data_IF_250898029691
#
_entry.id   IF_250898029691
#
_cell.length_a   1.000
_cell.length_b   1.000
_cell.length_c   1.000
_cell.angle_alpha   90.00
_cell.angle_beta   90.00
_cell.angle_gamma   90.00
#
_symmetry.space_group_name_H-M   'P 1'
#
loop_
_entity.id
_entity.type
_entity.pdbx_description
1 polymer ?
#
# COMPACT_ATOMS: atom_id res chain seq x y z
N UNK A 1 -26.31 60.90 -41.32
CA UNK A 1 -25.84 59.94 -40.09
C UNK A 1 -26.51 58.50 -39.99
N UNK A 2 -25.90 57.61 -40.58
CA UNK A 2 -26.94 56.13 -40.48
C UNK A 2 -26.00 55.74 -39.58
N UNK A 3 -26.77 55.17 -38.62
CA UNK A 3 -25.97 54.10 -37.88
C UNK A 3 -26.18 52.68 -37.77
N UNK A 4 -25.18 52.07 -38.62
CA UNK A 4 -25.79 50.57 -38.32
C UNK A 4 -25.58 50.05 -37.41
N UNK A 5 -26.79 49.12 -36.72
CA UNK A 5 -26.48 48.57 -35.66
C UNK A 5 -26.12 47.16 -36.05
N UNK A 6 -25.20 46.26 -35.81
CA UNK A 6 -24.63 45.23 -35.62
C UNK A 6 -25.65 44.24 -35.45
N UNK A 7 -25.38 43.12 -36.95
CA UNK A 7 -26.08 42.36 -36.99
C UNK A 7 -26.24 41.01 -35.59
N UNK A 8 -27.61 40.77 -35.31
CA UNK A 8 -27.92 39.66 -34.27
C UNK A 8 -26.74 38.11 -34.35
N UNK A 9 -26.42 37.96 -35.72
CA UNK A 9 -25.71 36.47 -36.05
C UNK A 9 -24.20 36.64 -36.33
N UNK A 10 -23.82 38.21 -36.02
CA UNK A 10 -21.86 38.26 -35.78
C UNK A 10 -21.68 38.28 -34.33
N UNK A 11 -22.60 38.29 -33.40
CA UNK A 11 -22.50 38.32 -31.87
C UNK A 11 -22.55 37.32 -31.60
N UNK A 12 -23.42 36.17 -31.92
CA UNK A 12 -23.41 34.65 -31.79
C UNK A 12 -22.26 33.78 -31.86
N UNK A 13 -21.72 34.40 -33.37
CA UNK A 13 -20.52 33.89 -34.17
C UNK A 13 -19.52 34.28 -33.24
N UNK A 14 -19.55 35.56 -32.49
CA UNK A 14 -18.04 35.64 -31.58
C UNK A 14 -17.99 34.97 -30.49
N UNK A 15 -19.65 35.06 -29.77
CA UNK A 15 -19.28 33.80 -28.24
C UNK A 15 -19.13 32.81 -28.45
N UNK A 16 -19.48 32.03 -29.45
CA UNK A 16 -19.33 30.67 -30.04
C UNK A 16 -18.04 30.16 -29.84
N UNK A 17 -16.64 31.36 -30.69
CA UNK A 17 -15.78 31.22 -30.66
C UNK A 17 -14.86 31.38 -29.31
N UNK A 18 -15.74 32.36 -28.76
CA UNK A 18 -15.05 32.61 -27.40
C UNK A 18 -14.78 31.59 -26.67
N UNK A 19 -16.44 31.00 -26.85
CA UNK A 19 -16.42 29.36 -25.32
C UNK A 19 -15.59 27.83 -26.01
N UNK A 20 -15.48 28.22 -27.49
CA UNK A 20 -14.06 27.16 -27.80
C UNK A 20 -13.09 26.99 -27.34
N UNK A 21 -12.60 28.27 -27.42
CA UNK A 21 -11.03 28.70 -26.32
C UNK A 21 -11.15 28.77 -25.04
N UNK A 22 -12.13 28.04 -24.04
CA UNK A 22 -12.28 28.38 -22.45
C UNK A 22 -12.02 27.01 -22.33
N UNK A 23 -11.70 26.20 -23.05
CA UNK A 23 -11.22 24.33 -22.83
C UNK A 23 -10.35 24.04 -22.63
N UNK A 24 -9.50 24.85 -22.39
CA UNK A 24 -7.45 24.12 -22.61
C UNK A 24 -7.61 24.08 -21.47
N UNK A 25 -8.11 22.48 -21.05
CA UNK A 25 -7.53 22.37 -19.97
C UNK A 25 -6.22 22.31 -19.54
N UNK A 26 -5.02 22.70 -18.99
CA UNK A 26 -3.59 22.80 -19.01
C UNK A 26 -3.23 20.76 -18.43
N UNK A 27 -2.89 20.22 -19.69
CA UNK A 27 -2.58 18.61 -18.64
C UNK A 27 -1.03 18.88 -18.40
N UNK A 28 -2.11 18.53 -17.04
CA UNK A 28 -0.94 18.59 -15.68
C UNK A 28 0.03 17.43 -16.14
N UNK A 29 0.99 17.86 -16.41
CA UNK A 29 1.62 16.31 -17.10
C UNK A 29 3.04 16.29 -15.89
N UNK A 30 2.61 15.46 -14.90
CA UNK A 30 3.25 14.95 -13.53
C UNK A 30 4.84 14.86 -14.34
N UNK A 31 5.80 15.43 -13.39
CA UNK A 31 7.32 15.85 -13.54
C UNK A 31 7.86 14.36 -13.43
N UNK A 32 7.07 13.33 -12.61
CA UNK A 32 7.98 11.71 -12.05
C UNK A 32 6.20 11.04 -12.67
N UNK A 33 6.75 9.78 -13.78
CA UNK A 33 5.48 9.11 -14.05
C UNK A 33 6.01 8.17 -13.41
N UNK A 34 5.29 7.09 -12.75
CA UNK A 34 5.44 5.96 -12.17
C UNK A 34 4.81 4.97 -12.22
N UNK A 35 5.53 3.43 -12.51
CA UNK A 35 4.67 2.49 -12.72
C UNK A 35 4.55 0.92 -12.15
N UNK A 36 3.81 0.19 -12.02
CA UNK A 36 4.04 -1.17 -11.74
C UNK A 36 4.31 -2.18 -12.69
N UNK A 37 4.92 -3.28 -12.38
CA UNK A 37 4.65 -4.22 -13.98
C UNK A 37 3.70 -5.04 -13.29
N UNK A 38 2.95 -4.99 -12.09
CA UNK A 38 1.90 -5.94 -11.81
C UNK A 38 1.26 -4.94 -10.76
N UNK A 39 -0.25 -4.68 -10.66
CA UNK A 39 -1.00 -3.93 -10.36
C UNK A 39 -1.79 -4.49 -9.42
N UNK A 40 -1.98 -6.37 -9.66
CA UNK A 40 -2.52 -6.70 -9.03
C UNK A 40 -1.83 -8.12 -8.49
N UNK A 41 -1.53 -8.69 -7.28
CA UNK A 41 -1.27 -10.18 -6.47
C UNK A 41 -2.18 -11.00 -6.21
N UNK A 42 -2.04 -12.50 -6.54
CA UNK A 42 -3.21 -13.09 -6.25
C UNK A 42 -2.35 -14.04 -5.29
N UNK A 43 -3.10 -14.25 -3.79
CA UNK A 43 -2.42 -14.80 -2.85
C UNK A 43 -3.23 -16.38 -2.84
N UNK A 44 -3.01 -17.11 -3.05
CA UNK A 44 -3.45 -19.35 -3.18
C UNK A 44 -2.28 -19.42 -1.91
N UNK A 45 -2.83 -20.91 -1.76
CA UNK A 45 -2.65 -21.52 -0.87
C UNK A 45 -1.23 -21.88 -0.91
N UNK A 46 -0.57 -22.12 -2.04
CA UNK A 46 0.95 -22.07 -2.81
C UNK A 46 1.44 -21.18 -2.81
N UNK A 47 0.79 -19.81 -2.28
CA UNK A 47 1.59 -18.77 -2.34
C UNK A 47 2.87 -18.66 -1.63
N UNK A 48 4.65 -18.38 -2.47
CA UNK A 48 5.89 -18.66 -1.82
C UNK A 48 5.94 -17.46 -1.34
N UNK A 49 5.57 -16.19 -1.75
CA UNK A 49 6.19 -14.85 -2.17
C UNK A 49 5.96 -14.06 -3.78
N UNK A 50 6.06 -12.85 -3.90
CA UNK A 50 5.99 -12.28 -5.18
C UNK A 50 7.56 -11.19 -5.64
N UNK A 51 7.76 -11.38 -6.49
CA UNK A 51 8.42 -9.73 -6.60
C UNK A 51 8.19 -8.51 -7.70
N UNK A 52 8.16 -8.07 -7.27
CA UNK A 52 7.09 -6.68 -8.11
C UNK A 52 8.00 -5.78 -8.65
N UNK A 53 8.24 -5.25 -9.81
CA UNK A 53 8.87 -4.63 -10.48
C UNK A 53 8.35 -2.90 -10.44
N UNK A 54 8.88 -1.80 -9.83
CA UNK A 54 8.68 -0.45 -9.74
C UNK A 54 9.31 -0.01 -11.25
N UNK A 55 8.80 0.83 -12.03
CA UNK A 55 9.67 1.79 -12.83
C UNK A 55 9.06 3.22 -12.75
N UNK A 56 10.04 3.72 -13.40
CA UNK A 56 9.46 5.17 -13.61
C UNK A 56 10.57 6.24 -14.35
N UNK A 57 9.94 7.32 -14.72
CA UNK A 57 10.53 7.91 -15.70
C UNK A 57 10.52 9.61 -15.21
N UNK A 58 11.75 10.12 -15.05
CA UNK A 58 11.90 11.11 -14.57
C UNK A 58 11.44 12.44 -16.36
N UNK A 59 10.86 13.18 -15.79
CA UNK A 59 11.24 14.27 -16.50
C UNK A 59 11.85 15.65 -16.91
N UNK A 60 12.83 15.51 -17.97
CA UNK A 60 13.95 16.72 -17.81
C UNK A 60 14.99 16.04 -18.25
N UNK A 61 16.36 16.77 -18.03
CA UNK A 61 17.35 16.74 -18.21
C UNK A 61 18.03 15.12 -17.81
N UNK A 62 16.93 14.83 -16.82
CA UNK A 62 18.00 13.30 -15.68
C UNK A 62 19.23 14.30 -14.82
N UNK A 63 18.74 13.28 -14.22
CA UNK A 63 19.93 13.69 -12.71
C UNK A 63 19.18 13.84 -11.44
N UNK A 64 19.55 13.68 -10.16
CA UNK A 64 19.05 13.75 -8.84
C UNK A 64 18.76 11.91 -8.63
N UNK A 65 18.89 11.82 -7.54
CA UNK A 65 18.62 10.76 -6.92
C UNK A 65 17.19 10.41 -6.67
N UNK A 66 16.59 9.14 -6.42
CA UNK A 66 15.23 8.89 -6.58
C UNK A 66 14.93 7.90 -5.33
N UNK A 67 14.38 7.88 -4.63
CA UNK A 67 13.49 7.33 -3.24
C UNK A 67 12.30 6.63 -3.40
N UNK A 68 12.04 5.74 -3.25
CA UNK A 68 10.85 5.08 -3.49
C UNK A 68 9.88 4.45 -2.18
N UNK A 69 8.98 4.63 -1.49
CA UNK A 69 8.64 4.78 -0.61
C UNK A 69 7.46 3.62 -0.86
N UNK A 70 7.50 1.75 -0.51
CA UNK A 70 5.94 1.82 -0.91
C UNK A 70 5.73 0.87 0.79
N UNK A 71 4.76 1.17 0.92
CA UNK A 71 3.76 0.60 2.25
C UNK A 71 2.55 0.17 1.57
N UNK A 72 1.98 -0.93 2.56
CA UNK A 72 1.00 -1.55 2.65
C UNK A 72 -0.18 -1.29 3.90
N UNK A 73 -0.97 -2.11 3.33
CA UNK A 73 -2.28 -1.38 4.10
C UNK A 73 -2.27 -1.07 6.21
N UNK A 74 -2.76 -0.33 6.04
CA UNK A 74 -2.39 0.22 8.04
C UNK A 74 -3.62 -0.79 8.19
N UNK A 75 -3.10 -1.58 9.67
CA UNK A 75 -3.87 -2.31 10.10
C UNK A 75 -3.30 -2.39 11.75
N UNK A 76 -4.51 -2.78 12.49
CA UNK A 76 -4.26 -2.25 14.39
C UNK A 76 -3.40 -3.75 14.66
N UNK A 77 -2.40 -2.96 15.75
CA UNK A 77 -1.37 -4.33 16.01
C UNK A 77 -1.35 -3.59 17.46
N UNK A 78 -2.01 -4.97 18.66
CA UNK A 78 -1.23 -4.83 20.01
C UNK A 78 0.23 -5.40 20.05
N UNK A 79 1.10 -4.56 20.72
CA UNK A 79 2.17 -5.01 21.47
C UNK A 79 2.01 -5.19 23.03
N UNK A 80 2.47 -6.67 23.09
CA UNK A 80 2.06 -6.62 24.71
C UNK A 80 3.52 -6.97 25.65
N UNK A 81 3.59 -6.45 26.60
CA UNK A 81 4.86 -6.55 27.59
C UNK A 81 4.97 -7.93 28.07
N UNK A 82 5.26 -9.16 28.56
CA UNK A 82 5.70 -10.02 29.37
C UNK A 82 6.66 -10.09 30.22
N UNK A 83 6.37 -10.46 31.24
CA UNK A 83 6.76 -9.79 32.80
C UNK A 83 6.97 -11.53 33.79
N UNK A 84 7.79 -12.00 34.08
CA UNK A 84 7.70 -13.08 34.92
C UNK A 84 7.63 -12.29 36.40
N UNK A 85 6.05 -13.09 37.08
CA UNK A 85 5.80 -12.64 38.27
C UNK A 85 5.40 -14.04 38.70
N UNK A 86 6.14 -14.74 39.72
CA UNK A 86 5.88 -15.86 40.56
C UNK A 86 6.13 -17.05 39.72
N UNK A 87 7.18 -16.59 39.08
CA UNK A 87 7.81 -17.68 38.15
C UNK A 87 6.97 -17.83 36.87
N UNK A 88 6.17 -17.42 36.70
CA UNK A 88 5.47 -17.41 35.60
C UNK A 88 5.33 -16.39 34.71
N UNK A 89 5.56 -16.46 33.14
CA UNK A 89 5.20 -14.98 32.46
C UNK A 89 3.98 -14.59 31.92
N UNK A 90 3.72 -13.69 32.45
CA UNK A 90 2.21 -12.92 32.57
C UNK A 90 2.45 -11.64 31.57
N UNK A 91 1.33 -11.18 30.90
CA UNK A 91 1.02 -9.95 29.80
C UNK A 91 1.02 -8.86 30.82
N UNK A 92 1.67 -7.99 31.34
CA UNK A 92 1.90 -6.84 32.47
C UNK A 92 1.13 -5.64 31.93
N UNK A 93 1.25 -5.02 30.44
CA UNK A 93 1.26 -4.33 29.91
C UNK A 93 0.97 -4.40 28.22
N UNK A 94 -0.09 -3.34 27.75
CA UNK A 94 -0.53 -3.49 26.31
C UNK A 94 -0.10 -2.26 25.33
N UNK A 95 -0.07 -2.06 24.12
CA UNK A 95 -0.35 -0.76 23.69
C UNK A 95 -1.00 -1.43 22.31
N UNK A 96 -1.93 -0.56 22.13
CA UNK A 96 -2.32 -0.81 20.61
C UNK A 96 -2.18 0.42 19.56
N UNK A 97 -1.35 0.12 18.92
CA UNK A 97 -1.14 0.87 18.12
C UNK A 97 -2.64 0.29 16.57
N UNK A 98 -2.95 1.87 16.46
CA UNK A 98 -4.32 2.05 15.78
C UNK A 98 -3.91 1.69 14.52
N UNK A 99 -2.70 2.45 13.82
CA UNK A 99 -2.30 2.62 12.44
C UNK A 99 -0.87 2.25 12.26
N UNK A 100 -0.62 0.75 12.16
CA UNK A 100 0.39 0.42 11.41
C UNK A 100 0.78 -0.29 9.94
N UNK A 101 1.35 0.17 9.08
CA UNK A 101 1.48 -0.37 7.75
C UNK A 101 1.76 -1.57 8.04
N UNK A 102 1.05 -2.89 7.36
CA UNK A 102 1.24 -4.32 7.08
C UNK A 102 2.19 -5.03 6.41
N UNK A 103 3.03 -3.55 5.37
CA UNK A 103 4.30 -4.03 5.05
C UNK A 103 5.44 -2.36 4.81
N UNK A 104 5.57 -2.87 5.17
CA UNK A 104 7.09 -1.32 4.82
C UNK A 104 8.64 -1.77 3.91
N UNK A 105 8.56 -1.01 2.72
CA UNK A 105 9.71 -1.07 1.99
C UNK A 105 10.49 0.07 1.41
N UNK A 106 11.68 0.48 1.40
CA UNK A 106 12.32 2.01 1.21
C UNK A 106 13.32 1.17 -0.44
N UNK A 107 13.21 1.76 -1.31
CA UNK A 107 13.82 1.38 -2.39
C UNK A 107 15.28 2.67 -2.56
N UNK A 108 16.25 3.38 -2.53
CA UNK A 108 17.27 4.29 -3.41
C UNK A 108 17.90 4.28 -4.21
N UNK A 109 18.58 4.86 -4.51
CA UNK A 109 19.20 5.50 -5.60
C UNK A 109 20.72 5.41 -5.20
N UNK A 110 21.32 5.56 -3.77
CA UNK A 110 22.11 5.70 -2.96
C UNK A 110 21.72 5.69 -1.73
N UNK A 111 22.89 6.11 -0.56
CA UNK A 111 22.08 6.04 0.90
C UNK A 111 21.28 7.16 1.78
N UNK A 112 20.41 7.13 1.89
CA UNK A 112 19.58 7.45 2.06
C UNK A 112 19.85 8.93 3.14
N UNK A 113 20.91 8.79 3.58
CA UNK A 113 21.78 9.53 4.84
C UNK A 113 22.31 10.44 3.65
N UNK A 114 22.96 10.45 2.58
CA UNK A 114 23.30 11.43 1.29
C UNK A 114 22.28 11.82 0.86
N UNK A 115 21.41 11.45 0.55
CA UNK A 115 20.21 11.66 -0.43
C UNK A 115 19.30 12.83 0.17
N UNK A 116 19.31 12.83 1.55
CA UNK A 116 18.24 13.70 1.85
C UNK A 116 18.75 13.86 3.75
N UNK A 117 18.74 14.94 4.03
CA UNK A 117 18.21 15.03 5.42
C UNK A 117 17.52 14.70 6.73
N UNK A 118 17.52 14.82 7.68
CA UNK A 118 16.68 13.66 8.77
C UNK A 118 15.51 14.71 8.61
N UNK A 119 15.62 16.17 8.72
CA UNK A 119 14.03 16.70 8.36
C UNK A 119 13.43 16.37 7.42
N UNK A 120 13.83 16.12 5.93
CA UNK A 120 13.30 15.77 4.89
C UNK A 120 12.67 14.37 4.80
N UNK A 121 13.19 13.43 5.80
CA UNK A 121 12.71 12.08 5.41
C UNK A 121 11.81 12.10 6.75
N UNK A 122 11.66 12.51 7.48
CA UNK A 122 10.96 12.76 8.90
C UNK A 122 9.43 13.86 7.93
N UNK A 123 9.86 14.55 7.20
CA UNK A 123 8.82 15.14 6.55
C UNK A 123 8.14 13.91 5.26
N UNK A 124 9.04 13.37 4.98
CA UNK A 124 8.62 12.84 3.88
C UNK A 124 7.92 11.02 4.56
N UNK A 125 8.13 10.66 6.10
CA UNK A 125 7.77 9.19 6.25
C UNK A 125 8.81 8.24 5.49
N UNK A 126 10.22 8.78 5.08
CA UNK A 126 11.01 7.86 4.32
C UNK A 126 11.98 7.19 5.79
N UNK A 127 12.02 6.06 5.76
CA UNK A 127 12.61 5.04 6.66
C UNK A 127 11.95 4.60 7.53
N UNK A 128 12.53 3.62 8.44
CA UNK A 128 12.33 2.65 9.74
C UNK A 128 11.39 3.21 10.71
N UNK A 129 11.72 4.30 11.23
CA UNK A 129 12.52 5.23 12.02
C UNK A 129 11.08 6.53 11.84
N UNK A 130 10.56 6.78 10.70
CA UNK A 130 10.06 7.56 10.47
C UNK A 130 8.31 7.19 10.30
N UNK A 131 8.15 5.84 10.08
CA UNK A 131 7.10 5.52 10.11
C UNK A 131 5.61 6.07 11.05
N UNK A 132 4.60 6.32 10.40
CA UNK A 132 3.60 7.20 11.56
C UNK A 132 2.61 5.80 12.11
N UNK A 133 3.02 5.78 13.26
CA UNK A 133 2.59 4.77 14.24
C UNK A 133 2.21 5.88 15.20
N UNK A 134 0.54 5.38 15.36
CA UNK A 134 -0.78 6.57 15.99
C UNK A 134 -0.78 5.23 16.93
N UNK A 135 -0.87 5.50 18.28
CA UNK A 135 -1.24 4.66 19.51
C UNK A 135 -3.14 4.83 19.82
N UNK A 136 -3.59 4.04 20.05
CA UNK A 136 -5.14 4.39 20.53
C UNK A 136 -4.50 4.60 22.08
N UNK A 137 -5.54 5.85 22.00
CA UNK A 137 -5.42 6.50 23.25
C UNK A 137 -4.69 7.25 23.89
N UNK A 138 -4.46 7.95 25.25
CA UNK A 138 -3.86 8.90 25.56
C UNK A 138 -2.56 8.06 26.60
N UNK A 139 -2.89 7.21 26.73
CA UNK A 139 -1.92 6.21 27.61
C UNK A 139 -0.26 6.38 27.43
N UNK A 140 0.10 6.92 26.15
CA UNK A 140 1.37 6.88 25.64
C UNK A 140 2.06 7.82 24.97
N UNK A 141 2.09 8.97 25.55
CA UNK A 141 3.15 9.71 25.44
C UNK A 141 4.31 9.72 26.25
N UNK A 142 5.01 9.11 26.34
CA UNK A 142 6.01 8.84 27.41
C UNK A 142 7.67 7.89 27.24
N UNK A 143 8.34 7.66 27.72
CA UNK A 143 9.23 6.96 27.51
C UNK A 143 9.44 5.35 27.21
N UNK A 144 7.66 4.32 27.66
CA UNK A 144 7.43 3.46 27.23
C UNK A 144 7.21 3.53 26.00
N UNK A 145 6.37 4.26 25.25
CA UNK A 145 6.07 4.38 23.46
C UNK A 145 7.24 3.94 22.68
N UNK A 146 8.39 4.39 23.30
CA UNK A 146 9.64 4.36 22.30
C UNK A 146 10.06 2.69 22.65
N UNK A 147 9.90 2.25 23.83
CA UNK A 147 9.90 0.74 24.00
C UNK A 147 8.90 -0.27 23.00
N UNK A 148 7.49 0.09 23.21
CA UNK A 148 6.51 -0.45 22.16
C UNK A 148 7.19 -0.49 21.06
N UNK A 149 7.29 0.62 20.51
CA UNK A 149 7.26 1.16 18.94
C UNK A 149 8.72 0.21 17.95
N UNK A 150 10.10 0.41 18.89
CA UNK A 150 11.02 -0.69 18.78
C UNK A 150 10.92 -2.34 18.52
N UNK A 151 9.89 -2.60 19.47
CA UNK A 151 9.61 -3.80 19.78
C UNK A 151 8.65 -4.09 18.76
N UNK A 152 7.75 -3.26 18.17
CA UNK A 152 6.42 -3.54 16.94
C UNK A 152 7.50 -3.96 15.53
N UNK A 153 8.43 -2.40 15.59
CA UNK A 153 9.52 -2.63 14.36
C UNK A 153 10.54 -3.80 14.25
N UNK A 154 11.13 -4.11 15.23
CA UNK A 154 11.69 -5.27 15.31
C UNK A 154 10.86 -6.43 15.09
N UNK A 155 9.74 -6.93 15.82
CA UNK A 155 9.25 -8.04 15.39
C UNK A 155 8.35 -7.83 13.98
N UNK A 156 8.29 -6.81 13.01
CA UNK A 156 7.77 -6.59 11.52
C UNK A 156 9.10 -6.86 10.93
N UNK A 157 10.00 -6.39 11.15
CA UNK A 157 11.69 -6.73 10.68
C UNK A 157 11.81 -8.44 10.68
N UNK A 158 11.46 -9.32 11.92
CA UNK A 158 12.19 -10.77 12.13
C UNK A 158 10.75 -11.02 11.36
N UNK A 159 9.70 -10.74 11.00
CA UNK A 159 8.61 -11.54 10.51
C UNK A 159 8.90 -11.15 8.45
N UNK A 160 9.44 -10.78 8.17
CA UNK A 160 10.56 -9.80 6.75
C UNK A 160 9.13 -9.15 6.13
N UNK A 161 8.71 -8.14 6.95
CA UNK A 161 7.12 -7.23 6.44
C UNK A 161 7.90 -6.02 6.65
N UNK A 162 8.57 -5.97 7.50
CA UNK A 162 9.71 -4.42 7.13
C UNK A 162 11.09 -4.87 6.54
N UNK A 163 11.28 -3.62 5.75
CA UNK A 163 12.82 -3.82 5.62
C UNK A 163 13.92 -3.01 5.94
N UNK A 164 15.23 -3.14 6.50
CA UNK A 164 15.70 -2.03 7.09
C UNK A 164 17.14 -1.42 6.28
N UNK A 165 17.17 -2.01 5.61
CA UNK A 165 18.19 -1.99 3.84
C UNK A 165 17.36 -1.48 3.08
N UNK A 166 17.70 -0.36 2.41
CA UNK A 166 17.07 0.14 0.92
C UNK A 166 17.10 -1.05 -0.13
N UNK A 167 16.46 -1.04 -0.76
CA UNK A 167 16.15 -1.67 -2.04
C UNK A 167 17.23 -0.80 -3.10
N UNK A 168 17.93 -1.79 -3.79
CA UNK A 168 18.54 -0.70 -4.74
C UNK A 168 17.47 -0.07 -6.31
N UNK A 169 17.99 1.07 -6.19
CA UNK A 169 17.01 1.63 -7.54
C UNK A 169 18.33 1.70 -8.30
N UNK A 170 17.81 1.31 -9.58
CA UNK A 170 19.24 1.06 -10.84
C UNK A 170 18.18 1.82 -12.16
N UNK A 171 19.15 3.14 -12.31
CA UNK A 171 18.94 3.69 -13.54
C UNK A 171 19.31 2.99 -14.66
N UNK A 172 18.32 3.63 -15.37
CA UNK A 172 18.64 2.61 -17.29
C UNK A 172 18.69 3.82 -17.59
N UNK A 173 19.82 4.13 -18.55
CA UNK A 173 20.47 5.47 -19.25
C UNK A 173 20.32 6.95 -18.00
N UNK A 174 19.51 7.88 -18.51
CA UNK A 174 19.62 9.27 -17.98
C UNK A 174 18.68 9.62 -16.95
N UNK A 175 16.83 8.97 -17.44
CA UNK A 175 15.92 9.04 -16.92
C UNK A 175 14.57 8.43 -16.82
N UNK A 176 15.31 7.03 -16.71
CA UNK A 176 14.49 5.91 -16.61
C UNK A 176 15.06 5.35 -15.21
N UNK A 177 13.96 5.27 -14.20
CA UNK A 177 14.62 4.29 -13.04
C UNK A 177 13.78 2.67 -12.93
N UNK A 178 14.30 2.11 -12.39
CA UNK A 178 13.71 0.99 -11.78
C UNK A 178 14.08 0.39 -10.23
N UNK A 179 13.40 -0.46 -9.19
CA UNK A 179 13.23 -0.82 -8.30
C UNK A 179 12.58 -2.40 -8.05
N UNK A 180 13.07 -3.04 -7.53
CA UNK A 180 12.77 -4.54 -6.72
C UNK A 180 11.96 -4.49 -5.63
N UNK A 181 11.12 -4.79 -5.64
CA UNK A 181 10.27 -5.27 -4.43
C UNK A 181 9.97 -6.31 -4.08
N UNK A 182 10.21 -7.34 -3.06
CA UNK A 182 9.97 -8.53 -2.39
C UNK A 182 9.28 -8.35 -1.65
N UNK A 183 8.29 -8.96 -2.09
CA UNK A 183 6.71 -9.26 -1.08
C UNK A 183 6.78 -11.12 -0.33
N UNK A 184 7.32 -11.20 1.10
CA UNK A 184 7.01 -12.45 1.65
C UNK A 184 5.57 -13.33 1.21
N UNK A 185 5.53 -14.26 1.69
CA UNK A 185 4.87 -15.39 1.98
C UNK A 185 3.34 -14.97 3.00
N UNK A 186 3.67 -14.25 3.52
CA UNK A 186 2.77 -13.55 4.88
C UNK A 186 2.27 -12.34 4.75
N UNK A 187 2.92 -11.71 3.30
CA UNK A 187 2.27 -10.32 3.30
C UNK A 187 0.71 -10.33 3.03
N UNK A 188 0.36 -9.52 4.13
CA UNK A 188 -1.43 -9.15 4.81
C UNK A 188 -2.05 -8.68 2.71
N UNK A 189 -3.31 -8.98 2.57
CA UNK A 189 -4.19 -8.79 1.58
C UNK A 189 -4.19 -7.17 2.13
N UNK A 190 -4.83 -6.19 0.82
CA UNK A 190 -5.35 -5.11 0.84
C UNK A 190 -4.90 -4.03 -0.01
N UNK A 191 -4.75 -3.00 0.08
CA UNK A 191 -3.90 -1.79 -1.17
C UNK A 191 -2.56 -1.36 -0.76
N UNK A 192 -1.79 -1.70 -1.29
CA UNK A 192 -0.65 -1.33 -1.54
C UNK A 192 -0.41 0.16 -1.97
N UNK A 193 0.52 1.36 -1.73
CA UNK A 193 1.08 2.28 -1.94
C UNK A 193 2.43 2.70 -2.28
N UNK A 194 2.48 2.48 -3.51
CA UNK A 194 4.20 2.72 -3.56
C UNK A 194 4.51 4.81 -3.99
N UNK A 195 5.21 5.38 -3.76
CA UNK A 195 5.88 6.49 -3.78
C UNK A 195 6.74 7.00 -3.90
N UNK A 196 6.51 7.65 -5.31
CA UNK A 196 8.65 7.72 -5.31
C UNK A 196 8.78 9.24 -5.14
N UNK A 197 9.75 9.30 -5.05
CA UNK A 197 10.06 10.90 -4.45
C UNK A 197 11.59 11.23 -5.57
N UNK A 198 11.60 11.84 -6.34
CA UNK A 198 12.56 12.49 -7.25
C UNK A 198 13.84 13.71 -6.51
N UNK A 199 14.67 13.65 -5.93
CA UNK A 199 15.36 14.07 -4.88
C UNK A 199 16.28 15.10 -6.01
N UNK A 200 16.66 16.17 -5.66
CA UNK A 200 17.53 17.26 -6.01
C UNK A 200 18.01 18.29 -5.05
N UNK A 201 19.41 18.19 -5.08
CA UNK A 201 19.92 19.21 -3.92
C UNK A 201 19.74 18.67 -2.71
N UNK A 202 19.35 17.28 -2.19
CA UNK A 202 18.64 17.21 -0.73
C UNK A 202 17.09 17.61 -0.48
N UNK A 203 16.50 18.10 -1.28
CA UNK A 203 14.95 18.57 -1.73
C UNK A 203 14.33 17.99 -2.72
N UNK A 204 12.50 16.97 -2.40
CA UNK A 204 12.31 16.52 -2.73
C UNK A 204 11.63 17.65 -4.04
N UNK A 205 12.04 17.16 -5.63
CA UNK A 205 11.18 18.30 -6.21
C UNK A 205 10.05 17.57 -6.92
N UNK A 206 9.82 16.05 -7.06
CA UNK A 206 8.50 15.74 -7.73
C UNK A 206 8.30 13.94 -7.05
N UNK A 207 7.05 13.96 -7.07
CA UNK A 207 6.60 12.72 -6.39
C UNK A 207 5.76 11.89 -7.17
N UNK A 208 5.31 10.78 -8.02
CA UNK A 208 4.62 10.26 -8.27
C UNK A 208 4.26 9.02 -7.26
N UNK A 209 3.21 8.33 -7.65
CA UNK A 209 2.47 7.66 -6.93
C UNK A 209 2.02 6.40 -8.05
N UNK A 210 2.00 5.07 -7.34
CA UNK A 210 1.71 4.08 -8.23
C UNK A 210 0.59 2.50 -7.25
N UNK A 211 -0.10 2.25 -7.28
CA UNK A 211 -1.17 1.78 -6.13
C UNK A 211 -0.90 -0.10 -6.49
N UNK A 212 -0.91 -0.78 -5.87
CA UNK A 212 -0.95 -2.27 -5.92
C UNK A 212 -1.91 -2.68 -5.41
N UNK A 213 -2.86 -3.97 -5.88
CA UNK A 213 -3.60 -4.66 -4.93
C UNK A 213 -3.49 -6.09 -4.55
N UNK A 214 -3.29 -6.58 -3.48
CA UNK A 214 -2.61 -7.91 -3.25
C UNK A 214 -3.94 -8.50 -2.30
N UNK A 215 -4.45 -9.51 -3.12
CA UNK A 215 -5.78 -10.38 -2.74
C UNK A 215 -6.00 -11.69 -2.53
N UNK A 216 -6.11 -11.91 -1.71
CA UNK A 216 -6.57 -13.60 -1.53
C UNK A 216 -6.62 -14.23 -2.44
N UNK A 217 -6.83 -15.20 -3.11
CA UNK A 217 -7.79 -16.05 -4.10
C UNK A 217 -7.70 -17.34 -4.20
N UNK A 218 -8.71 -18.31 -4.76
CA UNK A 218 -8.78 -19.13 -3.99
C UNK A 218 -10.36 -20.01 -4.25
N UNK A 219 -10.37 -21.36 -3.64
CA UNK A 219 -11.96 -21.89 -3.23
C UNK A 219 -12.11 -20.98 -1.79
N UNK A 220 -11.14 -21.92 -1.16
CA UNK A 220 -11.05 -20.48 0.43
C UNK A 220 -11.86 -19.09 0.33
N UNK A 221 -11.25 -18.64 -0.61
CA UNK A 221 -12.00 -17.21 -0.54
C UNK A 221 -13.20 -17.10 -1.03
N UNK A 222 -13.77 -18.22 -2.48
CA UNK A 222 -14.76 -17.97 -2.73
C UNK A 222 -16.02 -18.75 -1.84
N UNK A 223 -15.64 -19.62 -0.73
CA UNK A 223 -16.13 -20.36 0.18
C UNK A 223 -16.59 -18.92 1.31
N UNK A 224 -15.21 -18.69 1.97
CA UNK A 224 -15.24 -17.08 2.77
C UNK A 224 -16.29 -16.34 2.23
N UNK A 225 -16.33 -16.04 1.19
CA UNK A 225 -17.37 -14.86 0.37
C UNK A 225 -18.53 -15.46 0.42
N UNK A 226 -18.81 -16.14 0.16
CA UNK A 226 -20.43 -16.61 -0.09
C UNK A 226 -20.83 -16.95 1.49
N UNK A 227 -20.51 -17.59 2.38
CA UNK A 227 -20.54 -17.92 3.33
C UNK A 227 -21.06 -16.24 4.30
N UNK A 228 -20.63 -15.21 3.99
CA UNK A 228 -20.88 -13.72 3.97
C UNK A 228 -21.43 -12.76 3.66
N UNK A 229 -21.21 -13.26 2.53
CA UNK A 229 -22.16 -11.89 1.56
C UNK A 229 -23.70 -13.30 1.38
N UNK A 230 -24.11 -14.21 1.87
CA UNK A 230 -25.21 -15.12 1.75
C UNK A 230 -25.26 -15.85 2.51
N UNK A 231 -25.07 -15.95 4.07
CA UNK A 231 -25.40 -17.34 5.18
C UNK A 231 -26.54 -17.77 4.98
N UNK A 232 -27.65 -17.46 4.26
CA UNK A 232 -28.67 -18.16 4.26
C UNK A 232 -28.59 -19.16 3.08
N UNK A 233 -28.01 -19.13 2.08
CA UNK A 233 -27.61 -20.11 1.00
C UNK A 233 -26.16 -21.39 1.40
N UNK A 234 -25.36 -20.38 2.33
CA UNK A 234 -24.51 -21.25 3.06
C UNK A 234 -24.87 -22.72 4.02
N UNK A 235 -25.61 -22.39 4.72
CA UNK A 235 -26.71 -22.37 5.60
C UNK A 235 -27.56 -23.71 4.94
N UNK A 236 -28.41 -23.12 3.73
CA UNK A 236 -29.17 -24.49 3.11
C UNK A 236 -28.48 -25.16 2.34
N UNK A 237 -26.82 -24.95 1.69
CA UNK A 237 -26.09 -25.78 1.00
C UNK A 237 -25.62 -27.14 2.63
N UNK A 238 -25.11 -26.21 4.01
CA UNK A 238 -24.55 -27.08 4.76
C UNK A 238 -25.65 -28.15 4.87
N UNK A 239 -27.19 -28.04 4.87
CA UNK A 239 -28.12 -28.46 5.36
C UNK A 239 -28.34 -29.95 4.29
N UNK A 240 -28.56 -29.78 3.07
CA UNK A 240 -28.32 -30.59 1.94
C UNK A 240 -27.40 -31.65 2.05
N UNK A 241 -25.77 -30.85 2.12
CA UNK A 241 -24.93 -31.73 1.94
C UNK A 241 -24.89 -33.14 3.43
N UNK A 242 -25.18 -32.31 4.42
CA UNK A 242 -25.57 -33.29 5.49
C UNK A 242 -26.63 -34.25 5.35
N UNK A 243 -27.84 -34.37 4.71
CA UNK A 243 -28.96 -34.99 4.69
C UNK A 243 -28.37 -35.83 3.71
N UNK A 244 -27.55 -35.41 2.05
CA UNK A 244 -27.00 -36.44 1.26
C UNK A 244 -25.99 -36.84 2.04
N UNK A 245 -25.16 -36.96 2.61
CA UNK A 245 -24.27 -37.64 3.61
C UNK A 245 -25.15 -39.24 4.33
N UNK A 246 -26.01 -38.31 4.76
CA UNK A 246 -26.53 -38.99 6.06
C UNK A 246 -27.92 -40.41 5.23
N UNK A 247 -28.05 -39.81 3.85
CA UNK A 247 -29.17 -40.64 3.08
C UNK A 247 -27.78 -41.51 2.74
N UNK A 248 -27.05 -41.40 1.91
CA UNK A 248 -25.71 -42.11 1.56
C UNK A 248 -25.05 -43.17 2.43
N UNK A 249 -24.72 -42.94 3.80
CA UNK A 249 -24.54 -43.76 4.88
C UNK A 249 -25.39 -45.07 5.06
N UNK A 250 -26.70 -44.58 5.07
CA UNK A 250 -27.77 -45.13 5.27
C UNK A 250 -28.20 -46.25 4.73
N UNK A 251 -27.74 -46.12 3.36
CA UNK A 251 -28.02 -46.58 1.97
C UNK A 251 -26.43 -47.93 2.06
N UNK A 252 -25.30 -47.37 2.14
CA UNK A 252 -24.47 -48.39 2.16
C UNK A 252 -24.37 -49.34 3.76
N UNK A 253 -24.73 -48.98 4.72
CA UNK A 253 -24.73 -49.78 5.97
C UNK A 253 -26.26 -50.49 5.52
N UNK A 254 -27.00 -50.19 4.72
CA UNK A 254 -28.17 -51.36 4.73
C UNK A 254 -27.91 -52.50 3.91
N UNK A 255 -27.08 -52.76 3.17
CA UNK A 255 -26.90 -53.42 2.54
C UNK A 255 -25.72 -54.55 2.85
N UNK A 256 -25.44 -54.54 4.24
CA UNK A 256 -24.26 -55.37 4.99
C UNK A 256 -24.96 -56.08 6.10
#
# INVERSE_FOLDING_TARGET
MKTETPNRWECVGAVLCLCVLAVTTPAHCEPLAVDLSHHRIAIHSSFTGAEVLLFGAIRGTGGGDIIVVLSGPNQPVVVRRKARMAGVWLNQSEVVFETAPGYYAVGASGSLDDILDTRQREANRIGLNNIKLVPAGDATRGSDFDKYRDALLRHKVNQGLYFTEPSLVEFIGTNLFRVRFNFPSNVPPGVYQAIAHHVEDGEVVASGTADLVIRKTGMEARIYRTAHDSPWLYGILAVVLALMAGWLASAIFRRT
#
